data_IF_455165727464
#
_entry.id   IF_455165727464
#
_cell.length_a   1.000
_cell.length_b   1.000
_cell.length_c   1.000
_cell.angle_alpha   90.00
_cell.angle_beta   90.00
_cell.angle_gamma   90.00
#
_symmetry.space_group_name_H-M   'P 1'
#
loop_
_entity.id
_entity.type
_entity.pdbx_description
1 polymer ?
#
# COMPACT_ATOMS: atom_id res chain seq x y z
N UNK A 1 -38.62 14.17 -14.51
CA UNK A 1 -37.10 14.85 -14.42
C UNK A 1 -36.93 15.73 -13.02
N UNK A 2 -36.21 15.56 -12.16
CA UNK A 2 -35.67 16.54 -10.96
C UNK A 2 -34.83 17.55 -11.74
N UNK A 3 -35.32 18.62 -11.73
CA UNK A 3 -34.31 19.67 -12.42
C UNK A 3 -33.21 19.63 -11.24
N UNK A 4 -32.20 19.75 -11.79
CA UNK A 4 -30.67 20.26 -11.06
C UNK A 4 -30.78 21.62 -10.82
N UNK A 5 -30.59 21.65 -9.16
CA UNK A 5 -30.58 22.81 -8.85
C UNK A 5 -29.19 23.20 -8.77
N UNK A 6 -28.43 24.33 -9.71
CA UNK A 6 -27.18 24.81 -9.49
C UNK A 6 -26.46 25.09 -8.40
N UNK A 7 -25.58 24.95 -7.24
CA UNK A 7 -25.18 26.15 -6.24
C UNK A 7 -24.82 27.39 -6.76
N UNK A 8 -24.98 27.87 -5.65
CA UNK A 8 -23.98 29.53 -6.58
C UNK A 8 -22.93 29.58 -6.47
N UNK A 9 -22.55 29.75 -8.04
CA UNK A 9 -21.06 29.95 -8.40
C UNK A 9 -20.59 31.49 -7.51
N UNK A 10 -19.31 31.14 -8.16
CA UNK A 10 -18.14 32.30 -7.31
C UNK A 10 -17.80 32.85 -8.62
N UNK A 11 -17.73 34.45 -8.41
CA UNK A 11 -17.33 35.39 -9.78
C UNK A 11 -16.09 35.31 -10.13
N UNK A 12 -14.87 35.06 -9.32
CA UNK A 12 -13.54 34.30 -9.72
C UNK A 12 -13.51 33.28 -10.63
N UNK A 13 -13.23 33.75 -12.06
CA UNK A 13 -13.45 32.12 -13.07
C UNK A 13 -11.92 31.55 -12.98
N UNK A 14 -11.36 30.11 -12.79
CA UNK A 14 -10.13 29.38 -12.71
C UNK A 14 -10.15 28.28 -14.24
N UNK A 15 -9.89 29.23 -15.48
CA UNK A 15 -9.98 28.23 -16.43
C UNK A 15 -8.80 27.41 -16.44
N UNK A 16 -7.92 27.23 -15.64
CA UNK A 16 -7.07 25.79 -16.00
C UNK A 16 -6.70 25.37 -14.83
N UNK A 17 -7.22 24.68 -13.68
CA UNK A 17 -7.13 24.36 -12.02
C UNK A 17 -5.91 23.26 -12.80
N UNK A 18 -4.82 23.69 -11.45
CA UNK A 18 -3.87 22.84 -11.43
C UNK A 18 -4.06 22.23 -10.02
N UNK A 19 -4.50 20.95 -10.27
CA UNK A 19 -5.12 20.44 -9.02
C UNK A 19 -5.51 18.65 -9.11
N UNK A 20 -4.87 18.10 -8.03
CA UNK A 20 -5.78 16.56 -8.15
C UNK A 20 -6.65 16.35 -7.31
N UNK A 21 -7.65 15.46 -7.51
CA UNK A 21 -8.41 14.91 -6.78
C UNK A 21 -8.56 13.51 -6.29
N UNK A 22 -8.35 12.41 -5.19
CA UNK A 22 -8.33 11.54 -5.52
C UNK A 22 -9.60 11.11 -5.05
N UNK A 23 -10.42 10.20 -5.60
CA UNK A 23 -11.89 9.73 -5.03
C UNK A 23 -10.87 8.49 -4.40
N UNK A 24 -11.80 8.14 -2.82
CA UNK A 24 -11.04 6.99 -1.36
C UNK A 24 -12.78 6.39 -1.72
N UNK A 25 -11.64 4.90 -1.91
CA UNK A 25 -13.00 3.66 -1.51
C UNK A 25 -13.32 3.71 0.05
N UNK A 26 -14.56 4.31 0.11
CA UNK A 26 -15.04 4.26 1.70
C UNK A 26 -16.22 3.03 1.87
N UNK A 27 -16.20 1.34 2.03
CA UNK A 27 -17.42 0.83 1.98
C UNK A 27 -18.38 0.83 3.18
N UNK A 28 -17.74 1.53 3.86
CA UNK A 28 -18.54 1.72 5.46
C UNK A 28 -18.98 3.02 5.23
N UNK A 29 -19.42 4.11 4.17
CA UNK A 29 -19.92 5.18 4.29
C UNK A 29 -21.37 4.98 3.54
N UNK A 30 -22.33 5.41 3.56
CA UNK A 30 -23.77 5.01 2.98
C UNK A 30 -23.16 6.10 1.56
N UNK A 31 -23.76 4.99 0.50
CA UNK A 31 -23.98 5.05 -0.64
C UNK A 31 -24.16 6.68 -1.33
N UNK A 32 -24.80 7.51 -0.31
CA UNK A 32 -24.66 9.12 -0.83
C UNK A 32 -23.32 9.81 -0.24
N UNK A 33 -22.66 9.66 0.09
CA UNK A 33 -21.47 9.84 0.67
C UNK A 33 -20.62 9.22 -0.58
N UNK A 34 -19.42 10.45 -0.74
CA UNK A 34 -17.94 10.01 -1.73
C UNK A 34 -16.80 11.11 -0.41
N UNK A 35 -16.09 9.80 -0.40
CA UNK A 35 -14.41 10.70 0.02
C UNK A 35 -13.63 11.03 -0.62
N UNK A 36 -13.04 12.36 -0.80
CA UNK A 36 -11.79 12.62 -1.26
C UNK A 36 -10.75 13.04 -0.72
N UNK A 37 -9.22 12.58 -1.40
CA UNK A 37 -8.05 13.53 -1.07
C UNK A 37 -7.99 14.64 -1.70
N UNK A 38 -8.16 15.63 -1.24
CA UNK A 38 -7.84 16.91 -1.27
C UNK A 38 -6.90 17.84 -1.51
N UNK A 39 -5.89 18.82 -2.25
CA UNK A 39 -5.11 19.85 -1.96
C UNK A 39 -5.31 20.27 -1.04
N UNK A 40 -4.34 20.81 0.27
CA UNK A 40 -4.46 21.50 1.41
C UNK A 40 -5.53 22.76 1.26
N UNK A 41 -4.77 23.48 0.03
CA UNK A 41 -5.70 25.11 -0.56
C UNK A 41 -6.91 24.86 -0.42
N UNK A 42 -7.52 24.01 -1.17
CA UNK A 42 -8.92 23.33 -1.89
C UNK A 42 -9.96 23.78 -1.19
N UNK A 43 -10.93 24.68 -0.96
CA UNK A 43 -12.03 25.13 0.01
C UNK A 43 -13.12 23.78 -0.51
N UNK A 44 -14.24 24.03 0.61
CA UNK A 44 -15.16 23.34 0.56
C UNK A 44 -16.39 23.61 -0.83
N UNK A 45 -16.18 25.25 -1.05
CA UNK A 45 -16.48 25.97 -1.94
C UNK A 45 -16.04 25.13 -3.20
N UNK A 46 -14.86 25.37 -3.08
CA UNK A 46 -14.25 25.28 -4.48
C UNK A 46 -14.31 23.22 -5.07
N UNK A 47 -14.27 22.63 -4.01
CA UNK A 47 -14.78 21.45 -4.39
C UNK A 47 -16.20 21.20 -4.69
N UNK A 48 -17.35 21.68 -4.05
CA UNK A 48 -18.48 21.67 -4.60
C UNK A 48 -18.98 22.26 -6.30
N UNK A 49 -18.11 23.18 -6.32
CA UNK A 49 -17.94 24.42 -7.70
C UNK A 49 -17.54 23.25 -8.76
N UNK A 50 -16.19 22.90 -8.56
CA UNK A 50 -15.46 21.80 -9.33
C UNK A 50 -16.46 20.65 -9.78
N UNK A 51 -17.18 19.88 -8.81
CA UNK A 51 -17.79 18.61 -8.98
C UNK A 51 -19.21 18.75 -9.93
N UNK A 52 -19.41 19.98 -9.67
CA UNK A 52 -20.50 20.55 -10.58
C UNK A 52 -20.53 21.14 -12.07
N UNK A 53 -19.11 21.43 -12.13
CA UNK A 53 -19.01 22.31 -13.21
C UNK A 53 -17.88 21.20 -14.18
N UNK A 54 -17.53 20.30 -13.94
CA UNK A 54 -16.20 18.92 -14.28
C UNK A 54 -16.89 18.06 -14.53
N UNK A 55 -17.57 17.68 -13.35
CA UNK A 55 -18.59 16.13 -13.69
C UNK A 55 -19.97 16.26 -13.27
N UNK A 56 -20.49 17.69 -13.37
CA UNK A 56 -21.65 17.29 -13.52
C UNK A 56 -22.93 16.59 -12.36
N UNK A 57 -21.87 16.58 -10.93
CA UNK A 57 -22.38 16.00 -10.09
C UNK A 57 -22.96 16.89 -9.28
N UNK A 58 -23.89 17.20 -8.59
CA UNK A 58 -24.89 17.93 -7.59
C UNK A 58 -24.54 16.99 -6.28
N UNK A 59 -24.63 18.36 -5.46
CA UNK A 59 -23.89 17.70 -4.29
C UNK A 59 -24.62 18.62 -2.90
N UNK A 60 -25.11 18.03 -2.45
CA UNK A 60 -25.85 18.92 -0.95
C UNK A 60 -24.86 19.84 0.08
N UNK A 61 -23.95 18.73 0.50
CA UNK A 61 -22.91 19.53 1.74
C UNK A 61 -21.49 18.81 1.21
N UNK A 62 -20.26 19.77 1.87
CA UNK A 62 -19.17 19.09 2.10
C UNK A 62 -18.46 19.36 3.26
N UNK A 63 -18.16 18.35 3.62
CA UNK A 63 -17.71 18.33 4.97
C UNK A 63 -15.94 18.39 4.54
N UNK A 64 -15.08 18.71 5.51
CA UNK A 64 -13.67 18.57 5.40
C UNK A 64 -12.95 18.38 6.61
N UNK A 65 -11.96 17.41 6.83
CA UNK A 65 -10.86 17.77 8.05
C UNK A 65 -9.84 17.18 7.37
N UNK A 66 -8.53 18.01 8.41
CA UNK A 66 -7.09 17.79 8.05
C UNK A 66 -6.56 16.91 9.17
N UNK A 67 -5.93 15.41 8.14
CA UNK A 67 -5.35 14.50 9.24
C UNK A 67 -4.01 14.47 9.25
N UNK A 68 -3.03 15.21 10.56
CA UNK A 68 -2.18 15.02 10.71
C UNK A 68 -1.23 13.74 10.16
N UNK A 69 -0.37 13.68 9.58
CA UNK A 69 0.83 12.77 9.68
C UNK A 69 1.60 12.70 11.21
N UNK A 70 1.97 11.35 10.80
CA UNK A 70 2.81 10.72 12.33
C UNK A 70 4.57 11.54 11.60
N UNK A 71 4.86 11.55 12.85
CA UNK A 71 6.09 12.65 13.07
C UNK A 71 7.28 10.89 12.17
N UNK A 72 8.21 11.45 11.03
CA UNK A 72 8.50 9.95 10.58
C UNK A 72 10.39 11.04 10.43
N UNK A 73 11.11 9.79 10.68
CA UNK A 73 12.78 10.44 10.64
C UNK A 73 13.41 10.68 9.32
N UNK A 74 13.93 11.69 8.43
CA UNK A 74 13.61 12.06 7.31
C UNK A 74 13.00 12.25 6.14
N UNK A 75 12.89 12.97 5.35
CA UNK A 75 12.33 13.54 3.84
C UNK A 75 12.02 12.15 3.31
N UNK A 76 10.67 12.40 2.80
CA UNK A 76 9.99 11.23 1.66
C UNK A 76 11.09 10.84 0.66
N UNK A 77 11.50 12.17 0.29
CA UNK A 77 12.59 12.77 -0.90
C UNK A 77 13.89 12.78 -0.73
N UNK A 78 14.48 12.50 0.21
CA UNK A 78 15.57 12.35 0.52
C UNK A 78 16.31 11.01 0.08
N UNK A 79 17.73 11.56 -0.84
CA UNK A 79 18.05 10.89 -1.64
C UNK A 79 19.32 9.74 -0.74
N UNK A 80 19.31 10.66 0.74
CA UNK A 80 20.36 10.03 1.35
C UNK A 80 19.89 10.22 2.89
N UNK A 81 19.47 8.73 3.28
CA UNK A 81 19.66 8.68 4.70
C UNK A 81 19.70 9.93 5.71
N UNK A 82 18.91 10.85 5.72
CA UNK A 82 19.58 11.48 6.94
C UNK A 82 19.01 11.17 8.58
N UNK A 83 20.07 10.41 8.85
CA UNK A 83 18.74 10.02 10.35
C UNK A 83 19.13 10.52 11.72
N UNK A 84 18.38 10.74 12.44
CA UNK A 84 17.70 11.60 13.73
C UNK A 84 17.18 12.92 13.07
N UNK A 85 17.12 13.31 12.11
CA UNK A 85 16.91 14.65 11.37
C UNK A 85 14.71 14.42 11.22
N UNK A 86 14.58 14.58 12.92
CA UNK A 86 12.77 14.69 13.01
C UNK A 86 12.36 15.58 11.98
N UNK A 87 11.13 14.80 11.42
CA UNK A 87 10.09 15.80 10.18
C UNK A 87 9.08 15.49 10.43
N UNK A 88 7.71 16.47 10.50
CA UNK A 88 6.58 16.20 10.28
C UNK A 88 5.98 16.30 8.29
N UNK A 89 5.56 15.23 7.84
CA UNK A 89 4.94 15.52 6.85
C UNK A 89 4.07 16.25 6.61
N UNK A 90 3.41 16.99 4.92
CA UNK A 90 2.42 17.55 5.02
C UNK A 90 1.01 16.67 5.38
N UNK A 91 -0.02 17.60 6.04
CA UNK A 91 -1.24 16.86 6.65
C UNK A 91 -1.96 16.51 5.30
N UNK A 92 -2.67 15.46 5.48
CA UNK A 92 -3.73 15.00 4.28
C UNK A 92 -4.67 15.81 4.71
N UNK A 93 -5.41 16.53 3.66
CA UNK A 93 -6.77 17.25 3.35
C UNK A 93 -7.86 16.12 2.74
N UNK A 94 -8.83 15.74 3.63
CA UNK A 94 -10.22 14.47 3.30
C UNK A 94 -10.84 15.70 3.24
N UNK A 95 -11.87 15.24 2.01
CA UNK A 95 -13.11 16.15 1.93
C UNK A 95 -14.36 14.79 1.46
N UNK A 96 -15.60 15.09 2.57
CA UNK A 96 -16.64 14.10 2.15
C UNK A 96 -18.09 15.03 1.44
N UNK A 97 -18.50 14.50 0.81
CA UNK A 97 -19.46 14.91 -0.05
C UNK A 97 -20.45 14.04 -0.20
N UNK A 98 -21.62 14.95 0.17
CA UNK A 98 -22.70 13.91 0.11
C UNK A 98 -23.40 14.51 -0.81
N UNK A 99 -24.06 13.60 -1.66
CA UNK A 99 -24.68 13.80 -2.85
C UNK A 99 -25.88 13.54 -2.75
N UNK A 100 -26.41 14.21 -4.43
CA UNK A 100 -28.05 13.44 -4.58
C UNK A 100 -28.64 12.44 -5.08
N UNK A 101 -27.39 11.80 -5.86
CA UNK A 101 -27.36 10.18 -6.84
C UNK A 101 -26.34 9.77 -5.62
N UNK A 102 -27.25 8.28 -5.28
CA UNK A 102 -25.61 7.76 -4.32
C UNK A 102 -25.02 6.81 -6.00
N UNK A 103 -23.88 6.24 -5.15
CA UNK A 103 -22.64 6.14 -6.11
C UNK A 103 -22.31 4.73 -5.02
N UNK A 104 -22.44 3.30 -5.92
CA UNK A 104 -21.61 2.45 -4.77
C UNK A 104 -20.44 1.97 -5.90
N UNK A 105 -19.10 1.76 -5.26
CA UNK A 105 -18.14 0.85 -6.06
C UNK A 105 -18.44 -0.29 -6.60
N UNK A 106 -17.82 -0.63 -7.49
CA UNK A 106 -17.59 -1.79 -8.14
C UNK A 106 -16.93 -2.92 -6.90
N UNK A 107 -17.21 -3.63 -6.78
CA UNK A 107 -16.55 -5.09 -6.69
C UNK A 107 -15.29 -5.48 -6.70
N UNK A 108 -14.54 -5.54 -5.87
CA UNK A 108 -12.94 -6.00 -6.00
C UNK A 108 -12.82 -6.83 -7.01
N UNK A 109 -12.02 -7.35 -7.94
CA UNK A 109 -11.59 -8.40 -9.10
C UNK A 109 -10.98 -9.31 -8.18
N UNK A 110 -11.33 -10.24 -8.34
CA UNK A 110 -11.00 -11.61 -7.76
C UNK A 110 -9.15 -12.10 -8.16
N UNK A 111 -9.20 -11.79 -9.56
CA UNK A 111 -7.35 -11.89 -9.85
C UNK A 111 -7.05 -10.14 -9.82
N UNK A 112 -5.43 -9.98 -9.34
CA UNK A 112 -5.18 -9.09 -9.20
C UNK A 112 -3.22 -8.96 -10.15
N UNK A 113 -3.47 -9.83 -11.04
CA UNK A 113 -1.75 -10.52 -12.08
C UNK A 113 -1.53 -9.16 -12.54
N UNK A 114 -2.62 -8.50 -12.97
CA UNK A 114 -2.06 -7.10 -13.75
C UNK A 114 -1.62 -5.78 -12.47
N UNK A 115 -1.83 -5.98 -11.45
CA UNK A 115 -1.06 -5.26 -10.67
C UNK A 115 -0.29 -5.54 -9.59
N UNK A 116 0.22 -6.76 -10.22
CA UNK A 116 1.73 -7.84 -9.53
C UNK A 116 1.12 -8.07 -7.89
N UNK A 117 0.02 -8.16 -7.28
CA UNK A 117 -0.02 -8.35 -6.05
C UNK A 117 0.73 -9.30 -5.06
N UNK A 118 0.97 -10.73 -6.12
CA UNK A 118 1.94 -11.29 -5.50
C UNK A 118 3.23 -10.74 -4.94
N UNK A 119 4.15 -9.99 -6.13
CA UNK A 119 5.60 -9.66 -5.80
C UNK A 119 5.47 -8.58 -4.64
N UNK A 120 4.58 -7.84 -4.63
CA UNK A 120 4.13 -6.59 -3.51
C UNK A 120 4.13 -6.76 -2.74
N UNK A 121 3.33 -8.46 -2.09
CA UNK A 121 3.39 -8.59 -0.61
C UNK A 121 4.14 -9.74 -0.40
N UNK A 122 5.01 -10.23 -1.17
CA UNK A 122 6.16 -11.21 -0.89
C UNK A 122 7.45 -9.67 0.10
N UNK A 123 7.16 -8.57 -0.98
CA UNK A 123 7.49 -7.70 -0.53
C UNK A 123 7.51 -6.94 0.91
N UNK A 124 6.32 -6.66 0.88
CA UNK A 124 5.88 -5.75 1.46
C UNK A 124 6.13 -6.80 3.00
N UNK A 125 5.97 -8.48 3.02
CA UNK A 125 6.24 -9.42 4.22
C UNK A 125 7.81 -9.36 4.79
N UNK A 126 8.68 -9.01 3.55
CA UNK A 126 10.02 -8.91 4.27
C UNK A 126 10.33 -8.34 4.47
N UNK A 127 9.65 -7.22 3.96
CA UNK A 127 9.80 -5.31 4.89
C UNK A 127 9.41 -5.21 6.37
N UNK A 128 8.36 -5.80 6.76
CA UNK A 128 7.93 -6.51 7.62
C UNK A 128 8.25 -7.52 8.58
N UNK A 129 9.07 -8.52 8.28
CA UNK A 129 10.15 -9.57 8.58
C UNK A 129 11.25 -8.76 9.28
N UNK A 130 12.00 -7.93 8.31
CA UNK A 130 13.27 -7.23 8.31
C UNK A 130 12.63 -6.10 9.78
N UNK A 131 11.66 -5.23 10.02
CA UNK A 131 11.61 -4.03 10.82
C UNK A 131 11.28 -4.95 11.96
N UNK A 132 10.47 -5.85 11.94
CA UNK A 132 10.42 -6.76 13.51
C UNK A 132 11.52 -7.70 14.20
N UNK A 133 12.85 -7.49 13.67
CA UNK A 133 14.04 -8.11 13.46
C UNK A 133 14.96 -7.22 14.21
N UNK A 134 14.18 -5.62 13.95
CA UNK A 134 15.19 -4.87 14.46
C UNK A 134 14.37 -4.33 16.27
N UNK A 135 13.35 -4.75 16.33
CA UNK A 135 12.31 -4.81 17.30
C UNK A 135 13.04 -5.56 18.57
N UNK A 136 13.38 -5.17 20.02
CA UNK A 136 13.89 -5.62 21.10
C UNK A 136 12.97 -7.43 21.04
N UNK A 137 11.95 -7.56 21.08
CA UNK A 137 11.37 -8.81 21.23
C UNK A 137 12.19 -9.85 20.08
N UNK A 138 12.46 -9.47 19.36
CA UNK A 138 12.62 -10.35 18.12
C UNK A 138 13.57 -11.77 18.20
N UNK A 139 14.79 -11.63 19.47
CA UNK A 139 15.06 -12.16 20.18
C UNK A 139 14.27 -13.82 20.47
N UNK A 140 13.09 -13.29 21.06
CA UNK A 140 12.56 -14.22 22.03
C UNK A 140 11.61 -15.49 20.98
N UNK A 141 12.06 -14.30 19.66
CA UNK A 141 10.89 -15.29 18.37
C UNK A 141 11.95 -16.54 17.92
N UNK A 142 11.58 -18.05 17.18
CA UNK A 142 12.66 -18.92 16.60
C UNK A 142 12.58 -18.01 15.69
N UNK A 143 13.89 -18.33 15.09
CA UNK A 143 14.31 -18.37 13.92
C UNK A 143 13.63 -19.20 13.00
N UNK A 144 13.93 -19.00 11.46
CA UNK A 144 13.60 -19.30 10.25
C UNK A 144 14.48 -21.03 10.62
N UNK A 145 15.45 -20.95 10.44
CA UNK A 145 16.34 -22.28 10.61
C UNK A 145 15.67 -22.88 11.61
N UNK A 146 14.54 -23.17 12.76
CA UNK A 146 14.78 -23.71 14.02
C UNK A 146 14.17 -24.86 13.63
N UNK A 147 13.24 -24.84 12.33
CA UNK A 147 12.58 -26.15 11.84
C UNK A 147 13.78 -27.01 11.38
N UNK A 148 14.55 -26.60 10.55
CA UNK A 148 15.55 -27.29 9.78
C UNK A 148 16.41 -27.44 10.76
N UNK A 149 16.91 -27.22 11.28
CA UNK A 149 17.90 -27.50 12.84
C UNK A 149 16.94 -28.72 13.63
N UNK A 150 15.70 -28.61 13.71
CA UNK A 150 15.18 -29.89 14.32
C UNK A 150 15.05 -31.12 13.66
N UNK A 151 14.57 -30.89 12.68
CA UNK A 151 14.43 -32.25 11.76
C UNK A 151 15.69 -32.48 11.54
N UNK A 152 17.05 -31.86 11.26
CA UNK A 152 18.15 -32.31 11.24
C UNK A 152 18.16 -33.18 12.87
N UNK A 153 18.37 -32.19 13.79
CA UNK A 153 18.13 -33.03 15.01
C UNK A 153 17.70 -34.36 15.35
N UNK A 154 16.30 -34.46 14.86
CA UNK A 154 15.53 -35.74 15.30
C UNK A 154 16.08 -36.93 13.96
N UNK A 155 16.76 -36.23 12.85
CA UNK A 155 17.20 -37.60 11.64
C UNK A 155 18.47 -37.82 12.19
N UNK A 156 19.39 -37.09 13.07
CA UNK A 156 20.61 -37.58 13.80
C UNK A 156 20.43 -38.40 15.41
N UNK A 157 19.29 -38.32 16.22
CA UNK A 157 18.86 -38.86 16.95
C UNK A 157 18.57 -40.26 16.59
N UNK A 158 17.32 -40.22 15.55
CA UNK A 158 16.85 -41.45 14.83
C UNK A 158 18.48 -42.55 14.52
N UNK A 159 19.76 -42.01 14.12
CA UNK A 159 20.53 -42.65 13.44
C UNK A 159 20.45 -42.53 11.77
N UNK A 160 19.46 -41.97 11.56
CA UNK A 160 19.55 -42.27 9.84
C UNK A 160 20.29 -41.32 9.49
N UNK A 161 21.39 -39.91 10.18
CA UNK A 161 22.12 -39.30 9.97
C UNK A 161 23.33 -39.71 10.82
N UNK A 162 24.84 -39.53 10.50
CA UNK A 162 25.76 -39.51 11.70
C UNK A 162 26.48 -37.87 11.47
N UNK A 163 26.71 -37.47 12.79
CA UNK A 163 27.00 -36.48 12.83
C UNK A 163 28.76 -35.83 12.49
N UNK A 164 29.08 -35.41 11.52
CA UNK A 164 30.31 -35.42 10.93
C UNK A 164 30.90 -33.82 11.29
N UNK A 165 32.17 -33.40 11.31
CA UNK A 165 33.13 -32.10 11.38
C UNK A 165 32.73 -31.38 9.94
N UNK A 166 32.23 -30.24 9.94
CA UNK A 166 32.14 -29.02 8.68
C UNK A 166 33.64 -29.28 7.77
N UNK A 167 34.19 -30.24 7.24
CA UNK A 167 35.19 -29.96 6.56
C UNK A 167 34.93 -29.13 5.16
N UNK A 168 35.57 -27.69 5.06
CA UNK A 168 35.37 -26.47 3.91
C UNK A 168 35.61 -27.29 2.78
N UNK A 169 35.68 -28.14 2.39
CA UNK A 169 35.82 -28.60 1.25
C UNK A 169 34.29 -28.83 0.29
N UNK A 170 34.40 -28.36 -0.89
CA UNK A 170 33.38 -28.95 -1.83
C UNK A 170 33.40 -29.92 -1.92
N UNK A 171 32.78 -31.02 -1.75
CA UNK A 171 32.47 -32.09 -1.94
C UNK A 171 31.20 -31.93 -3.02
N UNK A 172 31.38 -32.99 -4.26
CA UNK A 172 30.77 -32.73 -5.30
C UNK A 172 29.78 -34.20 -5.65
N UNK A 173 28.59 -33.59 -4.38
CA UNK A 173 27.63 -34.49 -4.11
C UNK A 173 26.76 -34.85 -5.32
N UNK A 174 26.82 -34.53 -6.33
CA UNK A 174 26.06 -34.76 -7.60
C UNK A 174 26.74 -35.84 -8.80
N UNK A 175 25.63 -37.14 -8.78
CA UNK A 175 25.71 -37.70 -10.16
C UNK A 175 25.83 -36.91 -10.95
N UNK A 176 26.55 -37.07 -12.19
CA UNK A 176 26.40 -36.01 -13.66
C UNK A 176 25.13 -37.16 -14.13
N UNK A 177 23.68 -36.42 -13.96
CA UNK A 177 22.75 -36.55 -14.48
C UNK A 177 22.95 -36.04 -16.12
N UNK A 178 23.58 -36.79 -17.12
CA UNK A 178 23.35 -36.65 -18.48
C UNK A 178 22.03 -35.99 -19.21
N UNK A 179 21.62 -34.77 -19.08
CA UNK A 179 20.49 -34.33 -19.38
C UNK A 179 20.87 -34.28 -20.94
N UNK A 180 20.14 -35.62 -21.77
CA UNK A 180 20.51 -35.31 -23.46
C UNK A 180 19.42 -34.12 -24.35
N UNK A 181 20.66 -33.06 -24.59
CA UNK A 181 20.30 -31.78 -24.90
C UNK A 181 19.59 -32.54 -26.66
N UNK A 182 18.31 -33.03 -26.62
CA UNK A 182 17.27 -33.15 -27.65
C UNK A 182 17.00 -31.67 -28.18
N UNK A 183 17.90 -30.57 -28.95
CA UNK A 183 17.67 -29.46 -29.49
C UNK A 183 17.41 -29.88 -30.93
N UNK A 184 16.36 -30.37 -31.31
CA UNK A 184 15.77 -30.41 -33.05
C UNK A 184 16.06 -28.95 -33.24
N UNK A 185 16.93 -29.31 -34.48
CA UNK A 185 17.07 -27.71 -35.49
C UNK A 185 15.97 -27.37 -36.33
#
# INVERSE_FOLDING_TARGET
>A
SIARKAPRLGTKQVFLPNFTLTLLRTPQLPPTFASFIVPLNLNKLDLRDYLWNCYGVPVRGVRSYIQQQKIRQDKPHAIRPSPRRWFRPRSIKKMMVEMEQPFVWPAEPENYDEWDKDTYDAAKKDNEANENSFRPEAREKPSAERESIAEQAKALLKGEEKWRTTTTEWEDDGDAVEVEQDVKV
#
